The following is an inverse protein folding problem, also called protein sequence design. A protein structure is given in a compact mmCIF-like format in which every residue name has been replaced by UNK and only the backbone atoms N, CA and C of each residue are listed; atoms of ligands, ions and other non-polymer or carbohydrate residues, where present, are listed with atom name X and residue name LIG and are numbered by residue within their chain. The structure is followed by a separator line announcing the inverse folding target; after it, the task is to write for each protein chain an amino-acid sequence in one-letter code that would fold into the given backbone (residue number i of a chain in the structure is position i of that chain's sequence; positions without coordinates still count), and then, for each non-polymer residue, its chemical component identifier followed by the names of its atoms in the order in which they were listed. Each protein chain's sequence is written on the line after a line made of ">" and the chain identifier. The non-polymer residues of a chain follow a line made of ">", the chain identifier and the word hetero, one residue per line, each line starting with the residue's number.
data_IF_775308282508
#
_entry.id   IF_775308282508
#
_cell.length_a   1.000
_cell.length_b   1.000
_cell.length_c   1.000
_cell.angle_alpha   90.00
_cell.angle_beta   90.00
_cell.angle_gamma   90.00
#
_symmetry.space_group_name_H-M   'P 1'
#
loop_
_entity.id
_entity.type
_entity.pdbx_description
1 polymer ?
#
# COMPACT_ATOMS: atom_id res chain seq x y z
N UNK A 1 -6.57 -20.76 7.02
CA UNK A 1 -5.38 -20.75 8.18
C UNK A 1 -5.50 -19.36 8.05
N UNK A 2 -5.06 -19.15 9.35
CA UNK A 2 -4.51 -17.40 9.63
C UNK A 2 -3.69 -17.17 8.45
N UNK A 3 -3.30 -16.50 7.67
CA UNK A 3 -1.47 -16.70 7.18
C UNK A 3 -1.17 -15.64 8.57
N UNK A 4 0.58 -15.95 8.88
CA UNK A 4 1.02 -14.72 9.95
C UNK A 4 1.47 -13.67 9.21
N UNK A 5 1.42 -12.51 9.82
CA UNK A 5 1.57 -11.37 9.47
C UNK A 5 3.80 -11.24 9.14
N UNK A 6 3.19 -10.56 8.01
CA UNK A 6 4.64 -10.49 7.87
C UNK A 6 5.22 -9.24 6.81
N UNK A 7 6.19 -8.07 7.28
CA UNK A 7 6.38 -7.32 6.60
C UNK A 7 6.90 -7.42 5.10
N UNK A 8 7.37 -8.12 4.82
CA UNK A 8 7.75 -9.05 3.15
C UNK A 8 6.51 -9.05 2.35
N UNK A 9 5.43 -9.03 2.68
CA UNK A 9 4.14 -8.71 1.55
C UNK A 9 3.68 -7.13 1.80
N UNK A 10 3.77 -6.61 2.38
CA UNK A 10 3.67 -4.83 2.39
C UNK A 10 4.90 -4.26 1.32
N UNK A 11 5.89 -4.87 1.40
CA UNK A 11 7.03 -5.15 0.15
C UNK A 11 6.44 -5.03 -0.78
N UNK A 12 5.80 -6.34 -1.42
CA UNK A 12 5.22 -6.95 -2.55
C UNK A 12 4.15 -6.03 -2.90
N UNK A 13 3.18 -5.28 -2.15
CA UNK A 13 2.41 -4.43 -2.70
C UNK A 13 3.47 -3.06 -3.00
N UNK A 14 4.15 -2.55 -2.19
CA UNK A 14 4.62 -1.10 -2.39
C UNK A 14 5.39 -1.45 -4.12
N UNK A 15 6.07 -2.36 -4.21
CA UNK A 15 6.71 -2.68 -5.34
C UNK A 15 6.53 -1.67 -6.37
N UNK A 16 5.03 -1.88 -6.64
CA UNK A 16 4.01 -1.27 -7.68
C UNK A 16 4.42 0.03 -7.46
N UNK A 17 5.94 0.64 -6.31
CA UNK A 17 6.16 1.97 -6.66
C UNK A 17 8.01 2.44 -7.29
N UNK A 18 8.39 1.43 -6.88
CA UNK A 18 9.98 1.07 -7.77
C UNK A 18 10.38 0.96 -9.34
N UNK A 19 11.50 1.34 -9.06
CA UNK A 19 11.92 1.95 -10.53
C UNK A 19 11.97 0.72 -11.13
N UNK A 20 12.36 -0.39 -10.64
CA UNK A 20 12.39 -1.83 -11.52
C UNK A 20 11.32 -2.43 -11.42
N UNK A 21 10.19 -1.98 -11.15
CA UNK A 21 8.99 -2.94 -11.67
C UNK A 21 8.35 -2.65 -12.36
N UNK A 22 7.93 -1.52 -13.00
CA UNK A 22 7.95 -1.83 -14.88
C UNK A 22 7.81 -0.10 -15.46
N UNK A 23 8.22 -0.10 -16.36
CA UNK A 23 8.94 1.25 -17.55
C UNK A 23 7.31 1.84 -17.73
N UNK A 24 6.95 2.37 -17.28
CA UNK A 24 6.00 3.53 -17.45
C UNK A 24 5.79 4.98 -17.22
N UNK A 25 6.12 5.54 -18.54
CA UNK A 25 6.20 7.29 -18.14
C UNK A 25 4.81 7.76 -17.45
N UNK A 26 3.93 7.47 -17.55
CA UNK A 26 2.31 8.34 -17.22
C UNK A 26 2.73 7.63 -15.98
N UNK A 27 2.97 6.53 -15.14
CA UNK A 27 2.75 5.98 -13.81
C UNK A 27 4.39 6.90 -12.91
N UNK A 28 5.52 6.74 -14.14
CA UNK A 28 6.55 7.20 -13.42
C UNK A 28 6.13 9.14 -13.03
N UNK A 29 5.61 9.50 -14.20
CA UNK A 29 5.35 10.75 -13.68
C UNK A 29 4.05 11.41 -12.85
N UNK A 30 3.29 10.31 -12.59
CA UNK A 30 2.57 10.23 -11.79
C UNK A 30 2.95 10.13 -10.22
N UNK A 31 3.70 9.10 -9.88
CA UNK A 31 4.60 8.99 -8.34
C UNK A 31 5.30 10.02 -8.04
N UNK A 32 6.18 11.03 -9.06
CA UNK A 32 6.99 11.54 -8.75
C UNK A 32 6.41 12.58 -8.63
N UNK A 33 5.49 13.10 -9.31
CA UNK A 33 4.79 14.71 -8.73
C UNK A 33 3.67 14.81 -7.41
N UNK A 34 3.77 13.72 -7.24
CA UNK A 34 2.85 13.66 -5.77
C UNK A 34 3.60 13.38 -3.98
N UNK A 35 3.47 14.36 -3.17
CA UNK A 35 3.91 14.43 -2.16
C UNK A 35 3.48 13.15 -0.94
N UNK A 36 4.43 12.57 -1.11
CA UNK A 36 3.95 11.06 -0.32
C UNK A 36 3.93 11.24 1.68
N UNK A 37 4.44 12.80 1.75
CA UNK A 37 4.21 12.99 3.26
C UNK A 37 2.97 13.33 3.01
N UNK A 38 2.42 14.12 2.34
CA UNK A 38 0.55 14.63 2.32
C UNK A 38 0.00 13.50 2.35
N UNK A 39 -1.25 13.33 3.26
CA UNK A 39 -2.29 12.12 3.06
C UNK A 39 -3.01 12.54 1.96
N UNK A 40 -3.65 13.60 1.50
CA UNK A 40 -4.46 13.45 0.41
C UNK A 40 -3.90 13.07 -0.82
N UNK A 41 -2.42 13.24 -1.38
CA UNK A 41 -1.72 13.39 -2.50
C UNK A 41 -1.66 11.42 -2.35
N UNK A 42 -0.88 11.19 -0.83
CA UNK A 42 -0.70 9.61 -1.25
C UNK A 42 -2.02 8.58 -0.79
N UNK A 43 -2.87 9.25 -0.38
CA UNK A 43 -4.29 8.68 -0.62
C UNK A 43 -4.75 7.83 -2.25
N UNK A 44 -4.26 9.58 -3.16
CA UNK A 44 -5.16 9.44 -4.72
C UNK A 44 -3.77 8.65 -5.21
N UNK A 45 -2.56 8.92 -4.78
CA UNK A 45 -1.57 7.77 -5.43
C UNK A 45 -1.92 6.23 -5.05
N UNK A 46 -2.79 6.02 -4.01
CA UNK A 46 -2.91 4.87 -3.74
C UNK A 46 -4.47 4.36 -4.53
N UNK A 47 -5.28 5.18 -4.80
CA UNK A 47 -6.46 5.37 -5.66
C UNK A 47 -5.95 4.82 -6.91
N UNK A 48 -5.29 5.37 -7.12
CA UNK A 48 -4.54 4.91 -8.88
C UNK A 48 -4.05 3.82 -8.93
N UNK A 49 -3.20 3.64 -8.48
CA UNK A 49 -2.15 2.65 -8.40
C UNK A 49 -1.85 1.01 -7.83
N UNK A 50 -2.29 1.34 -6.32
CA UNK A 50 -2.49 0.10 -5.60
C UNK A 50 -3.77 -0.11 -5.38
N UNK A 51 -5.09 0.43 -5.66
CA UNK A 51 -6.33 0.03 -5.79
C UNK A 51 -6.39 -0.92 -6.79
N UNK A 52 -6.10 -1.26 -8.38
CA UNK A 52 -6.18 -1.78 -9.18
C UNK A 52 -5.68 -3.16 -9.21
N UNK A 53 -4.30 -3.01 -8.60
CA UNK A 53 -3.58 -4.65 -8.06
C UNK A 53 -4.60 -5.16 -6.88
N UNK A 54 -4.35 -4.27 -5.91
CA UNK A 54 -5.40 -5.14 -4.78
C UNK A 54 -6.38 -5.62 -4.75
N UNK A 55 -7.51 -5.01 -5.74
CA UNK A 55 -8.84 -5.56 -5.53
C UNK A 55 -8.95 -7.04 -7.04
N UNK A 56 -7.75 -7.21 -7.39
CA UNK A 56 -7.31 -8.22 -8.17
C UNK A 56 -7.09 -9.84 -7.24
N UNK A 57 -6.23 -9.46 -5.80
CA UNK A 57 -6.38 -10.40 -4.98
C UNK A 57 -7.59 -11.18 -4.47
N UNK A 58 -7.60 -12.34 -3.93
CA UNK A 58 -8.36 -13.06 -3.09
C UNK A 58 -8.98 -12.67 -1.63
N UNK A 59 -10.14 -12.36 -1.12
CA UNK A 59 -10.57 -11.62 -0.17
C UNK A 59 -9.41 -12.11 1.18
N UNK A 60 -8.91 -13.47 1.08
CA UNK A 60 -8.10 -13.74 2.16
C UNK A 60 -7.12 -13.51 2.02
N UNK A 61 -6.48 -12.66 0.98
CA UNK A 61 -5.13 -12.06 1.12
C UNK A 61 -5.06 -10.99 1.49
N UNK A 62 -6.56 -10.29 0.74
CA UNK A 62 -6.72 -8.94 1.06
C UNK A 62 -6.72 -8.44 2.34
N UNK A 63 -7.56 -9.76 2.91
CA UNK A 63 -7.58 -9.95 5.04
C UNK A 63 -6.25 -9.69 5.44
N UNK A 64 -5.11 -10.46 4.59
CA UNK A 64 -3.99 -10.44 5.05
C UNK A 64 -3.18 -9.73 4.94
N UNK A 65 -3.78 -8.59 3.88
CA UNK A 65 -2.95 -7.66 3.93
C UNK A 65 -2.85 -6.48 5.06
N UNK A 66 -4.45 -6.55 5.10
CA UNK A 66 -5.21 -5.29 6.49
C UNK A 66 -4.68 -5.87 7.84
N UNK A 67 -4.73 -7.59 8.21
CA UNK A 67 -4.35 -7.89 9.46
C UNK A 67 -2.78 -7.55 9.21
N UNK A 68 -1.85 -7.39 8.67
CA UNK A 68 -0.56 -7.30 8.73
C UNK A 68 -0.09 -5.94 9.14
N UNK A 69 -0.66 -5.16 8.74
CA UNK A 69 -0.47 -3.59 8.76
C UNK A 69 -1.23 -3.13 9.97
N UNK A 70 -2.27 -3.79 10.26
CA UNK A 70 -2.91 -3.05 11.91
C UNK A 70 -2.53 -3.93 13.10
N UNK A 71 -1.85 -5.27 12.54
CA UNK A 71 -0.87 -6.04 13.73
C UNK A 71 -0.06 -5.13 14.26
N UNK A 72 1.24 -4.57 13.32
CA UNK A 72 2.68 -3.33 12.69
C UNK A 72 2.39 -2.53 13.81
N UNK A 73 1.48 -1.43 12.97
CA UNK A 73 1.48 -0.41 13.30
C UNK A 73 0.36 -0.47 14.85
N UNK A 74 -0.17 -1.52 15.45
CA UNK A 74 -0.05 -1.53 16.89
C UNK A 74 1.14 -2.28 17.72
N UNK A 75 2.27 -2.32 17.34
CA UNK A 75 3.74 -2.12 17.90
C UNK A 75 4.36 -1.25 17.93
N UNK A 76 5.79 -1.66 18.47
CA UNK A 76 6.82 -0.48 18.29
C UNK A 76 7.51 -0.47 17.10
N UNK A 77 6.98 -1.02 16.20
CA UNK A 77 7.91 -1.84 14.42
C UNK A 77 7.44 0.13 13.68
N UNK A 78 9.04 0.05 13.28
CA UNK A 78 8.97 1.76 12.78
C UNK A 78 9.09 1.44 10.98
N UNK A 79 8.84 0.19 10.55
CA UNK A 79 8.87 0.00 9.24
C UNK A 79 10.02 0.48 8.25
N UNK A 80 11.05 0.67 8.98
CA UNK A 80 12.25 1.24 8.17
C UNK A 80 12.67 -0.25 7.23
N UNK A 81 12.37 -1.37 7.50
CA UNK A 81 13.18 -2.79 6.93
C UNK A 81 11.77 -2.44 5.62
N UNK A 82 10.80 -1.84 5.55
CA UNK A 82 9.74 -2.01 4.31
C UNK A 82 10.42 -0.82 3.25
N UNK A 83 11.37 -0.40 3.26
CA UNK A 83 11.51 1.25 1.92
C UNK A 83 13.18 0.77 1.99
N UNK A 84 13.79 -0.01 3.14
CA UNK A 84 15.25 -0.57 3.12
C UNK A 84 16.03 -0.41 1.35
N UNK A 85 15.02 -1.11 0.38
CA UNK A 85 15.41 -1.66 -0.58
C UNK A 85 14.50 -1.13 -1.53
N UNK A 86 14.14 0.09 -1.46
CA UNK A 86 13.11 0.59 -2.31
C UNK A 86 13.93 1.94 -2.76
N UNK A 87 14.71 1.54 -4.06
CA UNK A 87 14.49 3.17 -5.37
C UNK A 87 13.43 2.92 -5.69
N UNK A 88 12.83 4.36 -5.24
CA UNK A 88 10.87 4.82 -5.73
C UNK A 88 11.15 5.70 -6.75
N UNK A 89 10.35 5.95 -7.62
CA UNK A 89 10.20 7.41 -8.02
C UNK A 89 9.80 8.46 -7.14
N UNK A 90 9.95 8.49 -6.08
CA UNK A 90 9.10 9.67 -4.57
C UNK A 90 10.13 10.41 -5.09
N UNK A 91 9.89 11.92 -5.42
CA UNK A 91 10.35 13.01 -5.26
C UNK A 91 11.10 13.28 -3.94
N UNK A 92 9.81 12.77 -2.91
CA UNK A 92 10.61 13.59 -1.24
C UNK A 92 11.03 11.93 -0.81
N UNK A 93 11.51 12.08 -0.19
CA UNK A 93 11.97 11.03 0.97
C UNK A 93 10.72 10.74 2.30
N UNK A 94 10.54 9.61 2.60
CA UNK A 94 9.30 9.37 3.42
C UNK A 94 9.88 9.77 4.55
N UNK A 95 9.11 10.63 5.56
CA UNK A 95 9.46 11.78 6.50
C UNK A 95 8.82 10.55 7.92
N UNK A 96 7.76 9.89 7.64
CA UNK A 96 7.62 9.15 8.77
C UNK A 96 6.64 7.68 7.91
N UNK A 97 7.35 6.62 8.18
CA UNK A 97 7.23 5.35 7.76
C UNK A 97 5.52 5.00 8.44
N UNK A 98 5.40 5.48 9.53
CA UNK A 98 3.96 4.88 9.97
C UNK A 98 2.82 5.46 9.63
N UNK A 99 3.07 6.89 9.24
CA UNK A 99 2.28 7.60 8.94
C UNK A 99 1.55 7.51 7.15
N UNK A 100 3.00 6.74 6.73
CA UNK A 100 2.63 6.70 5.30
C UNK A 100 1.91 4.90 5.54
N UNK A 101 2.62 4.12 6.40
CA UNK A 101 1.70 2.94 6.30
C UNK A 101 0.19 2.68 6.99
N UNK A 102 -0.05 3.63 7.97
CA UNK A 102 -1.91 4.04 8.18
C UNK A 102 -2.01 4.73 7.28
N UNK A 103 -1.83 5.67 6.47
CA UNK A 103 -2.78 5.84 4.89
C UNK A 103 -2.58 4.80 4.62
N UNK A 104 -2.19 3.72 4.33
CA UNK A 104 -2.06 2.66 3.42
C UNK A 104 -3.31 1.39 3.92
N UNK A 105 -3.35 1.66 5.32
CA UNK A 105 -3.82 0.88 6.04
C UNK A 105 -5.90 0.95 5.55
N UNK A 106 -5.86 2.26 5.66
CA UNK A 106 -6.84 2.96 5.58
C UNK A 106 -7.66 3.22 4.66
N UNK A 107 -6.74 3.07 3.00
CA UNK A 107 -7.35 2.82 1.74
C UNK A 107 -7.43 1.61 1.82
N UNK A 108 -6.71 0.49 2.06
CA UNK A 108 -6.37 -0.99 2.00
C UNK A 108 -8.30 -1.36 2.74
N UNK A 109 -8.65 -1.30 3.66
CA UNK A 109 -9.71 -1.19 4.64
C UNK A 109 -10.89 -0.38 4.01
N UNK A 110 -10.95 0.39 3.35
CA UNK A 110 -12.10 1.44 2.04
C UNK A 110 -11.84 0.50 0.92
N UNK A 111 -10.75 -0.10 0.02
CA UNK A 111 -10.95 -0.68 -0.98
C UNK A 111 -12.02 -1.97 -1.02
N UNK A 112 -11.65 -2.73 0.45
CA UNK A 112 -12.01 -3.88 1.03
C UNK A 112 -13.96 -3.68 1.02
N UNK A 113 -14.08 -2.39 1.72
CA UNK A 113 -15.74 -2.61 1.77
C UNK A 113 -16.73 -1.92 0.57
N UNK A 114 -15.74 -1.51 -0.54
CA UNK A 114 -16.08 -0.96 -1.74
C UNK A 114 -16.43 -2.20 -2.44
N UNK A 115 -15.80 -3.24 -2.46
CA UNK A 115 -15.62 -4.72 -3.15
C UNK A 115 -16.63 -5.54 -2.52
N UNK A 116 -16.88 -5.44 -1.29
CA UNK A 116 -18.19 -6.49 -0.56
C UNK A 116 -19.45 -5.83 -0.48
N UNK A 117 -19.49 -4.32 -1.58
CA UNK A 117 -20.70 -3.89 -1.68
C UNK A 117 -21.24 -3.93 -3.11
N UNK A 118 -20.33 -4.97 -3.57
CA UNK A 118 -20.39 -4.56 -5.28
C UNK A 118 -20.16 -5.96 -5.77
N UNK A 119 -20.10 -7.20 -4.82
CA UNK A 119 -20.36 -8.58 -4.71
C UNK A 119 -21.90 -8.61 -4.20
N UNK A 120 -22.99 -9.46 -4.73
CA UNK A 120 -24.35 -9.72 -3.87
C UNK A 120 -23.68 -10.71 -2.92
N UNK A 121 -24.74 -10.94 -2.16
CA UNK A 121 -24.61 -11.97 -0.96
C UNK A 121 -24.95 -13.66 -1.31
N UNK A 122 -24.02 -14.55 -1.92
CA UNK A 122 -24.59 -15.40 -2.55
C UNK A 122 -25.36 -16.11 -1.67
#
# INVERSE_FOLDING_TARGET
>A
MKLKPSLSIIQGLLFTYCIENTRDAEREELISSMNVNNHEELTRLFDELTKPEFIKYKQEEREWYIDTLQHFLNTDENFDSVFYLFDTYFEDDIVDNRAFMSTLLECLMRYQTETAMTDPPT
#
